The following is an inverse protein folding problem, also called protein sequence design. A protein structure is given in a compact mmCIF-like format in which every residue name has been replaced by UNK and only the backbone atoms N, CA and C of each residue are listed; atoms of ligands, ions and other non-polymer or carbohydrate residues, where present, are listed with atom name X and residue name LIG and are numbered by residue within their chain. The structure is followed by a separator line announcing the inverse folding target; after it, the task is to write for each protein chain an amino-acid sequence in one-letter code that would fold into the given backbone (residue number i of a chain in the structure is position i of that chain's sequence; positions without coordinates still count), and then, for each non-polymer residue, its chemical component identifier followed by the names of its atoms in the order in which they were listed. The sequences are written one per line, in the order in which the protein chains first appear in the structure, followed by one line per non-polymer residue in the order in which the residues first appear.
data_IF_209191614397
#
_entry.id   IF_209191614397
#
_cell.length_a   1.000
_cell.length_b   1.000
_cell.length_c   1.000
_cell.angle_alpha   90.00
_cell.angle_beta   90.00
_cell.angle_gamma   90.00
#
_symmetry.space_group_name_H-M   'P 1'
#
loop_
_entity.id
_entity.type
_entity.pdbx_description
1 polymer ?
#
# COMPACT_ATOMS: atom_id res chain seq x y z
N UNK A 1 -2.87 9.87 6.54
CA UNK A 1 -3.29 8.69 5.95
C UNK A 1 -4.62 7.86 6.65
N UNK A 2 -4.65 7.87 8.22
CA UNK A 2 -5.79 7.12 8.67
C UNK A 2 -7.07 6.89 8.09
N UNK A 3 -7.70 7.64 7.35
CA UNK A 3 -8.99 7.62 6.44
C UNK A 3 -8.43 6.48 5.82
N UNK A 4 -7.70 6.29 4.80
CA UNK A 4 -7.31 4.84 3.97
C UNK A 4 -7.89 3.74 5.25
N UNK A 5 -7.55 3.21 6.11
CA UNK A 5 -7.69 2.32 6.75
C UNK A 5 -9.00 2.25 7.52
N UNK A 6 -9.80 3.02 7.39
CA UNK A 6 -11.15 3.20 8.17
C UNK A 6 -11.84 3.36 6.57
N UNK A 7 -11.67 3.19 5.17
CA UNK A 7 -12.08 3.27 4.08
C UNK A 7 -12.88 1.54 3.78
N UNK A 8 -14.14 1.44 4.19
CA UNK A 8 -14.51 0.12 3.95
C UNK A 8 -15.01 0.46 2.74
N UNK A 9 -15.59 -0.86 2.16
CA UNK A 9 -16.31 -1.16 1.03
C UNK A 9 -17.72 -0.02 1.19
N UNK A 10 -17.74 0.76 0.62
CA UNK A 10 -18.96 1.76 -0.15
C UNK A 10 -19.19 1.40 -0.98
N UNK A 11 -20.27 1.16 -1.63
CA UNK A 11 -20.90 0.78 -2.88
C UNK A 11 -21.77 1.96 -3.66
N UNK A 12 -21.99 2.99 -2.66
CA UNK A 12 -21.91 4.43 -3.16
C UNK A 12 -20.90 5.18 -3.67
N UNK A 13 -19.71 4.91 -3.44
CA UNK A 13 -18.95 5.99 -3.90
C UNK A 13 -18.35 5.45 -5.61
N UNK A 14 -19.50 5.92 -6.46
CA UNK A 14 -19.41 6.13 -7.46
C UNK A 14 -18.34 6.49 -8.70
N UNK A 15 -17.56 7.21 -8.06
CA UNK A 15 -16.62 7.51 -9.13
C UNK A 15 -14.96 7.91 -8.62
N UNK A 16 -14.76 6.86 -7.46
CA UNK A 16 -13.71 6.71 -6.72
C UNK A 16 -13.44 4.93 -6.26
N UNK A 17 -12.83 4.78 -5.34
CA UNK A 17 -12.09 3.43 -5.23
C UNK A 17 -13.50 2.80 -3.94
N UNK A 18 -13.75 1.59 -4.18
CA UNK A 18 -14.84 1.79 -3.40
C UNK A 18 -14.66 0.50 -1.99
N UNK A 19 -13.22 0.76 -1.74
CA UNK A 19 -12.39 0.42 -0.56
C UNK A 19 -11.65 -0.83 -0.81
N UNK A 20 -10.97 -1.43 0.70
CA UNK A 20 -10.05 -2.16 0.61
C UNK A 20 -8.92 -1.88 -0.09
N UNK A 21 -8.49 -0.55 -0.15
CA UNK A 21 -7.24 0.11 -0.75
C UNK A 21 -5.62 -0.58 -0.48
N UNK A 22 -4.87 -0.97 -1.30
CA UNK A 22 -3.76 -1.00 -1.36
C UNK A 22 -2.86 0.30 -1.58
N UNK A 23 -1.74 0.19 -0.90
CA UNK A 23 -0.59 1.11 -1.62
C UNK A 23 0.48 0.47 -1.87
N UNK A 24 1.18 1.01 -3.10
CA UNK A 24 2.38 0.63 -3.22
C UNK A 24 3.05 2.03 -3.72
N UNK A 25 4.16 2.14 -2.63
CA UNK A 25 5.25 3.47 -2.73
C UNK A 25 6.29 3.22 -3.16
N UNK A 26 6.95 4.04 -3.40
CA UNK A 26 8.30 4.14 -4.26
C UNK A 26 8.96 5.78 -4.06
N UNK A 27 10.02 5.57 -3.19
CA UNK A 27 11.17 6.24 -3.51
C UNK A 27 12.35 6.31 -4.32
N UNK A 28 13.15 7.30 -4.45
CA UNK A 28 14.14 7.50 -6.05
C UNK A 28 13.82 6.83 -7.14
N UNK A 29 12.52 6.96 -7.90
CA UNK A 29 11.88 6.91 -8.88
C UNK A 29 10.82 7.65 -9.34
N UNK A 30 10.84 8.10 -10.44
CA UNK A 30 10.05 8.45 -10.94
C UNK A 30 8.73 7.55 -10.70
N UNK A 31 7.09 8.36 -10.98
CA UNK A 31 6.19 7.50 -10.97
C UNK A 31 5.86 6.85 -12.19
N UNK A 32 6.25 7.83 -13.31
CA UNK A 32 6.27 6.72 -14.67
C UNK A 32 7.07 5.50 -14.11
N UNK A 33 8.24 5.14 -13.98
CA UNK A 33 9.11 4.21 -13.90
C UNK A 33 8.56 3.13 -12.70
N UNK A 34 8.14 3.65 -11.64
CA UNK A 34 7.24 2.27 -10.76
C UNK A 34 6.01 2.27 -11.98
N UNK A 35 5.22 2.88 -12.43
CA UNK A 35 4.07 2.44 -12.97
C UNK A 35 4.70 1.10 -13.88
N UNK A 36 5.71 1.52 -15.30
CA UNK A 36 5.95 0.49 -16.07
C UNK A 36 6.37 -1.03 -15.13
N UNK A 37 7.13 -0.68 -14.31
CA UNK A 37 7.06 -1.68 -13.43
C UNK A 37 6.37 -2.71 -12.63
N UNK A 38 5.32 -2.08 -12.82
CA UNK A 38 4.28 -2.67 -12.65
C UNK A 38 3.48 -2.84 -13.61
N UNK A 39 3.53 -3.44 -14.43
CA UNK A 39 3.06 -3.18 -15.91
C UNK A 39 1.95 -2.45 -16.80
N UNK A 40 2.15 -1.75 -16.25
CA UNK A 40 1.11 0.17 -17.20
C UNK A 40 1.61 0.36 -18.08
N UNK A 41 0.78 0.32 -18.96
CA UNK A 41 1.14 0.46 -20.61
C UNK A 41 1.03 2.10 -20.85
N UNK A 42 2.34 2.37 -21.30
CA UNK A 42 3.15 3.77 -21.47
C UNK A 42 2.06 4.71 -22.02
N UNK A 43 1.15 4.61 -23.16
CA UNK A 43 -0.06 5.24 -24.03
C UNK A 43 -0.59 5.88 -22.31
N UNK A 44 -1.23 4.87 -21.64
CA UNK A 44 -2.29 5.05 -20.48
C UNK A 44 -1.57 6.11 -19.30
N UNK A 45 -0.42 5.70 -19.51
CA UNK A 45 0.75 6.13 -18.32
C UNK A 45 0.98 8.12 -19.13
N UNK A 46 0.84 8.18 -20.44
CA UNK A 46 0.76 9.57 -20.86
C UNK A 46 -0.52 10.59 -21.22
N UNK A 47 -1.29 9.55 -21.22
CA UNK A 47 -3.15 9.93 -21.64
C UNK A 47 -3.15 10.67 -20.35
N UNK A 48 -2.97 9.96 -19.13
CA UNK A 48 -3.15 10.78 -17.54
C UNK A 48 -4.81 10.55 -17.11
N UNK A 49 -5.17 9.84 -17.97
CA UNK A 49 -7.08 9.89 -17.63
C UNK A 49 -7.52 9.35 -16.33
N UNK A 50 -8.01 10.59 -15.66
CA UNK A 50 -9.14 10.21 -14.17
C UNK A 50 -9.44 9.06 -13.91
N UNK A 51 -9.38 8.65 -12.68
CA UNK A 51 -9.70 7.24 -12.59
C UNK A 51 -11.28 6.63 -12.71
N UNK A 52 -11.79 8.05 -12.55
CA UNK A 52 -13.33 8.10 -12.71
C UNK A 52 -13.79 8.20 -14.13
N UNK A 53 -13.37 8.30 -15.39
CA UNK A 53 -13.40 8.80 -16.50
C UNK A 53 -12.82 6.81 -16.94
N UNK A 54 -11.86 6.06 -16.61
CA UNK A 54 -11.66 5.19 -16.79
C UNK A 54 -13.01 4.04 -17.15
N UNK A 55 -13.30 3.15 -17.97
CA UNK A 55 -14.35 2.82 -18.17
C UNK A 55 -14.23 1.14 -17.45
N UNK A 56 -15.33 0.79 -16.39
CA UNK A 56 -14.74 -0.35 -16.31
C UNK A 56 -14.76 -2.03 -17.00
N UNK A 57 -13.59 -1.97 -16.95
CA UNK A 57 -13.06 -3.19 -17.64
C UNK A 57 -13.24 -4.06 -16.33
N UNK A 58 -12.96 -5.48 -17.14
CA UNK A 58 -12.56 -6.56 -16.22
C UNK A 58 -11.40 -6.41 -14.79
N UNK A 59 -10.48 -5.54 -15.77
CA UNK A 59 -8.95 -5.46 -14.64
C UNK A 59 -9.16 -3.69 -14.18
N UNK A 60 -9.49 -3.77 -12.55
CA UNK A 60 -9.57 -2.40 -12.05
C UNK A 60 -8.29 -1.51 -12.23
N UNK A 61 -8.71 -0.46 -12.63
CA UNK A 61 -7.64 0.66 -12.98
C UNK A 61 -6.89 0.81 -11.76
N UNK A 62 -5.48 1.26 -11.51
CA UNK A 62 -5.29 1.82 -10.36
C UNK A 62 -5.51 3.18 -10.07
N UNK A 63 -5.36 3.81 -9.00
CA UNK A 63 -4.88 5.22 -9.39
C UNK A 63 -3.11 5.85 -8.86
N UNK A 64 -2.75 6.84 -9.15
CA UNK A 64 -1.31 6.52 -9.39
C UNK A 64 -0.99 8.52 -9.02
N UNK A 65 -0.01 8.82 -7.96
CA UNK A 65 0.60 10.39 -8.01
C UNK A 65 1.77 10.21 -6.88
N UNK A 66 2.60 11.49 -7.06
CA UNK A 66 3.51 11.58 -6.04
C UNK A 66 3.22 12.35 -4.52
N UNK A 67 3.91 12.31 -3.70
CA UNK A 67 3.67 12.58 -2.54
C UNK A 67 5.42 12.90 -2.07
N UNK A 68 5.58 13.87 -2.11
CA UNK A 68 7.49 14.80 -2.10
C UNK A 68 8.23 13.79 -2.72
N UNK A 69 9.15 13.06 -2.58
CA UNK A 69 10.23 12.28 -2.65
C UNK A 69 9.24 10.87 -3.31
N UNK A 70 8.05 10.73 -3.26
CA UNK A 70 7.72 8.97 -3.23
C UNK A 70 6.48 9.39 -4.10
N UNK A 71 6.96 7.89 -5.29
CA UNK A 71 5.89 8.08 -6.34
C UNK A 71 4.71 7.12 -5.54
N UNK A 72 3.70 6.87 -6.16
CA UNK A 72 2.90 5.80 -5.05
C UNK A 72 1.73 5.40 -6.10
N UNK A 73 1.08 4.24 -5.60
CA UNK A 73 0.14 3.73 -6.54
C UNK A 73 -0.73 3.35 -5.51
N UNK A 74 -2.12 3.27 -5.85
CA UNK A 74 -3.59 2.85 -5.33
C UNK A 74 -4.28 1.88 -6.09
N UNK A 75 -4.42 0.83 -5.65
CA UNK A 75 -5.41 -0.37 -6.35
C UNK A 75 -6.04 -0.91 -5.31
N UNK A 76 -7.99 -0.85 -5.63
CA UNK A 76 -8.90 -0.96 -5.09
C UNK A 76 -9.50 -2.34 -5.07
N UNK A 77 -10.44 -2.64 -4.00
CA UNK A 77 -11.12 -4.37 -3.74
C UNK A 77 -9.66 -5.03 -3.27
N UNK A 78 -8.73 -4.81 -3.16
CA UNK A 78 -8.01 -5.89 -2.20
C UNK A 78 -7.03 -6.08 -3.31
N UNK A 79 -6.37 -5.57 -4.53
CA UNK A 79 -5.69 -5.68 -5.44
C UNK A 79 -4.63 -5.35 -4.58
N UNK A 80 -3.37 -5.96 -5.10
CA UNK A 80 -1.64 -5.27 -5.07
C UNK A 80 -0.90 -6.32 -5.98
N UNK A 81 -0.83 -5.18 -6.98
CA UNK A 81 -0.12 -6.44 -7.96
C UNK A 81 1.20 -5.92 -7.86
N UNK A 82 2.35 -5.29 -6.68
CA UNK A 82 3.15 -5.51 -6.64
C UNK A 82 3.62 -6.70 -5.43
N UNK A 83 2.69 -7.00 -4.39
CA UNK A 83 2.54 -8.00 -3.85
C UNK A 83 2.77 -9.21 -4.03
N UNK A 84 1.76 -9.52 -5.71
CA UNK A 84 1.54 -10.68 -6.52
C UNK A 84 3.16 -10.49 -6.79
N UNK A 85 3.32 -9.59 -7.29
CA UNK A 85 4.68 -9.80 -8.08
C UNK A 85 6.24 -10.17 -7.29
N UNK A 86 6.02 -9.52 -5.81
CA UNK A 86 6.84 -10.41 -5.37
C UNK A 86 6.86 -11.65 -4.64
N UNK A 87 5.87 -12.16 -4.53
CA UNK A 87 5.11 -13.52 -3.72
C UNK A 87 5.78 -14.51 -5.38
N UNK A 88 5.93 -14.63 -6.44
CA UNK A 88 5.65 -15.12 -7.89
C UNK A 88 7.56 -15.18 -7.87
N UNK A 89 8.43 -13.36 -8.06
CA UNK A 89 10.13 -13.47 -8.39
C UNK A 89 10.13 -12.08 -7.84
N UNK A 90 10.45 -12.82 -6.33
CA UNK A 90 11.21 -11.47 -5.61
C UNK A 90 12.50 -10.80 -6.03
N UNK A 91 13.21 -11.44 -7.19
CA UNK A 91 14.23 -10.41 -7.67
C UNK A 91 13.81 -9.56 -8.51
N UNK A 92 12.49 -9.46 -8.90
CA UNK A 92 11.74 -8.11 -9.94
C UNK A 92 11.36 -7.25 -9.01
N UNK A 93 11.48 -7.71 -8.03
CA UNK A 93 10.25 -6.94 -6.79
C UNK A 93 11.51 -6.09 -5.86
N UNK A 94 12.25 -6.39 -5.49
CA UNK A 94 13.71 -5.88 -4.85
C UNK A 94 13.73 -4.48 -5.16
N UNK A 95 13.48 -3.44 -4.54
CA UNK A 95 13.96 -1.70 -4.93
C UNK A 95 15.94 -1.91 -5.11
N UNK A 96 16.54 -1.41 -6.10
CA UNK A 96 17.59 -0.96 -6.58
C UNK A 96 18.17 -0.26 -5.26
N UNK A 97 19.51 -0.17 -5.46
CA UNK A 97 20.63 0.25 -4.63
C UNK A 97 20.04 2.06 -4.22
N UNK A 98 19.14 2.55 -3.52
CA UNK A 98 19.41 4.25 -3.48
C UNK A 98 17.62 4.32 -3.32
N UNK A 99 16.91 3.05 -3.99
CA UNK A 99 15.21 3.04 -3.74
C UNK A 99 14.79 3.08 -2.99
N UNK A 100 14.02 3.07 -2.16
CA UNK A 100 12.94 2.15 -1.24
C UNK A 100 11.89 2.54 -1.47
N UNK A 101 11.30 1.28 -0.77
CA UNK A 101 9.93 0.65 -1.02
C UNK A 101 8.86 0.34 0.08
N UNK A 102 8.11 0.85 0.31
CA UNK A 102 6.48 0.63 1.44
C UNK A 102 5.74 -0.27 0.55
N UNK A 103 4.78 -1.17 1.02
CA UNK A 103 3.82 -1.35 0.31
C UNK A 103 2.84 -1.89 1.28
N UNK A 104 1.61 -1.13 1.64
CA UNK A 104 0.42 -1.71 2.27
C UNK A 104 -0.56 -2.22 1.56
N UNK A 105 -0.39 -3.82 1.83
CA UNK A 105 -1.94 -5.00 1.27
C UNK A 105 -2.74 -4.83 1.74
N UNK A 106 -3.89 -4.32 1.52
CA UNK A 106 -5.48 -4.82 2.47
C UNK A 106 -6.22 -6.15 1.14
N UNK A 107 -6.71 -6.60 2.12
CA UNK A 107 -7.87 -7.93 1.53
C UNK A 107 -9.16 -7.57 1.98
N UNK A 108 -10.21 -8.51 1.74
CA UNK A 108 -11.26 -8.49 2.17
C UNK A 108 -11.45 -8.00 3.28
N UNK A 109 -10.73 -8.80 4.14
CA UNK A 109 -11.29 -8.93 6.05
C UNK A 109 -10.19 -7.52 6.74
N UNK A 110 -9.19 -7.62 5.97
CA UNK A 110 -8.21 -6.88 6.70
C UNK A 110 -7.67 -5.39 5.96
N UNK A 111 -7.39 -4.78 6.31
CA UNK A 111 -6.55 -3.56 5.43
C UNK A 111 -6.00 -2.40 6.34
N UNK A 112 -4.76 -2.48 6.57
CA UNK A 112 -3.78 -3.40 5.86
C UNK A 112 -3.49 -4.96 6.42
N UNK A 113 -3.76 -5.82 5.36
CA UNK A 113 -3.17 -7.13 5.88
C UNK A 113 -1.87 -7.77 5.85
N UNK A 114 -1.00 -7.09 4.92
CA UNK A 114 0.60 -6.80 4.95
C UNK A 114 0.85 -5.57 5.16
N UNK A 115 2.46 -5.29 5.84
CA UNK A 115 3.09 -4.21 5.16
C UNK A 115 4.68 -4.53 4.78
N UNK A 116 4.81 -4.25 3.85
CA UNK A 116 6.30 -4.79 3.23
C UNK A 116 7.43 -3.33 2.97
N UNK A 117 8.15 -3.44 3.81
CA UNK A 117 9.43 -2.22 3.54
C UNK A 117 10.66 -2.75 2.98
N UNK A 118 11.03 -2.44 1.88
CA UNK A 118 12.38 -2.68 1.29
C UNK A 118 13.28 -1.51 1.13
N UNK A 119 14.14 -1.05 2.37
CA UNK A 119 15.72 0.30 2.13
C UNK A 119 16.12 0.42 1.03
N UNK A 120 16.20 -0.55 0.05
CA UNK A 120 17.30 -0.61 -1.14
C UNK A 120 18.57 -0.96 -0.85
N UNK A 121 18.75 -2.07 0.15
CA UNK A 121 19.89 -2.48 0.86
C UNK A 121 20.25 -3.47 0.87
N UNK A 122 19.33 -4.48 -0.04
CA UNK A 122 19.01 -5.48 -0.65
C UNK A 122 17.67 -6.85 0.73
N UNK A 123 17.52 -5.74 1.47
CA UNK A 123 16.92 -6.33 2.67
C UNK A 123 15.23 -5.97 2.30
N UNK A 124 14.21 -7.56 2.88
CA UNK A 124 13.28 -6.95 2.73
C UNK A 124 12.51 -7.74 4.05
N UNK A 125 11.40 -6.19 4.05
CA UNK A 125 10.54 -6.93 5.69
C UNK A 125 9.53 -6.83 5.40
N UNK A 126 8.86 -7.93 5.63
CA UNK A 126 7.66 -8.06 6.30
C UNK A 126 6.67 -8.24 7.35
N UNK A 127 5.79 -7.60 7.33
CA UNK A 127 5.04 -7.60 8.57
C UNK A 127 3.43 -8.05 8.22
N UNK A 128 2.71 -9.22 8.91
CA UNK A 128 1.64 -9.38 8.40
C UNK A 128 0.30 -9.84 9.67
N UNK A 129 -0.49 -8.86 9.37
CA UNK A 129 -1.58 -8.27 9.78
C UNK A 129 -2.73 -9.78 9.96
N UNK A 130 -2.86 -10.77 9.55
CA UNK A 130 -3.84 -11.41 9.30
C UNK A 130 -4.35 -12.69 10.49
N UNK A 131 -4.65 -13.62 10.24
CA UNK A 131 -5.15 -14.19 11.71
C UNK A 131 -4.17 -15.63 11.54
N UNK A 132 -3.56 -15.97 10.39
CA UNK A 132 -2.53 -16.56 10.18
C UNK A 132 -1.10 -16.34 10.18
N UNK A 133 -1.22 -15.60 11.48
CA UNK A 133 0.22 -15.50 12.12
C UNK A 133 1.21 -16.50 12.55
N UNK A 134 1.76 -16.92 11.53
CA UNK A 134 3.09 -17.91 11.75
C UNK A 134 3.59 -16.76 12.10
N UNK A 135 4.49 -16.31 13.58
CA UNK A 135 5.11 -15.66 14.22
C UNK A 135 6.44 -16.03 13.49
N UNK A 136 7.25 -15.05 12.74
CA UNK A 136 8.33 -14.80 11.93
C UNK A 136 8.96 -13.30 12.44
N UNK A 137 9.02 -12.97 13.37
CA UNK A 137 9.43 -11.63 13.52
C UNK A 137 10.59 -11.47 12.76
N UNK A 138 10.61 -11.29 11.30
CA UNK A 138 11.58 -10.59 10.68
C UNK A 138 12.47 -9.75 11.52
N UNK A 139 13.81 -10.09 11.53
CA UNK A 139 14.69 -8.55 12.58
C UNK A 139 14.42 -7.40 11.90
N UNK A 140 13.33 -6.55 12.73
CA UNK A 140 13.37 -5.24 12.03
C UNK A 140 14.56 -4.15 12.46
N UNK A 141 15.52 -4.05 11.69
CA UNK A 141 16.57 -3.44 11.75
C UNK A 141 16.82 -2.05 11.08
N UNK A 142 16.44 -0.85 11.65
CA UNK A 142 16.69 0.50 11.08
C UNK A 142 15.84 1.54 11.73
N UNK A 143 16.23 3.18 11.09
CA UNK A 143 15.67 3.93 11.77
C UNK A 143 14.14 3.99 11.51
N UNK A 144 14.11 3.90 10.59
CA UNK A 144 12.09 4.16 9.90
C UNK A 144 11.58 3.23 10.79
N UNK A 145 11.53 1.88 10.37
CA UNK A 145 11.37 0.45 11.14
C UNK A 145 11.22 0.51 12.48
N UNK A 146 11.96 1.03 13.28
CA UNK A 146 11.83 1.21 14.31
C UNK A 146 10.77 2.69 14.78
N UNK A 147 10.86 3.56 14.02
CA UNK A 147 10.07 4.58 14.33
C UNK A 147 8.46 4.07 13.89
N UNK A 148 8.32 3.32 12.64
CA UNK A 148 6.49 2.58 12.56
C UNK A 148 6.36 1.34 13.67
N UNK A 149 7.50 1.00 14.47
CA UNK A 149 7.19 -0.28 15.72
C UNK A 149 6.49 0.81 16.79
N UNK A 150 7.63 2.07 16.97
CA UNK A 150 7.29 2.62 18.07
C UNK A 150 5.94 3.83 18.32
N UNK A 151 5.68 4.01 16.43
CA UNK A 151 3.69 4.40 16.35
C UNK A 151 3.15 3.56 16.41
N UNK A 152 3.22 1.96 16.83
CA UNK A 152 2.69 1.05 16.70
C UNK A 152 2.03 0.13 14.95
N UNK A 153 2.79 0.42 13.92
CA UNK A 153 2.39 -0.19 13.39
C UNK A 153 2.94 -1.63 12.89
N UNK A 154 3.42 -2.20 14.26
CA UNK A 154 4.04 -3.27 13.97
C UNK A 154 3.51 -3.82 15.52
N UNK A 155 3.31 -5.59 16.20
CA UNK A 155 3.31 -5.57 16.96
C UNK A 155 4.36 -5.55 18.15
N UNK A 156 4.48 -4.62 19.50
CA UNK A 156 5.30 -4.97 20.30
C UNK A 156 5.42 -6.02 20.86
N UNK A 157 7.21 -5.85 21.03
CA UNK A 157 7.80 -6.84 22.26
C UNK A 157 6.76 -7.21 23.22
N UNK A 158 6.99 -8.56 23.67
CA UNK A 158 6.11 -9.18 24.76
C UNK A 158 4.64 -8.85 24.76
N UNK A 159 4.20 -8.79 23.49
CA UNK A 159 3.11 -8.68 23.34
C UNK A 159 2.48 -10.23 22.46
N UNK A 160 0.98 -10.84 23.00
CA UNK A 160 0.80 -11.75 21.70
C UNK A 160 -0.09 -10.72 20.82
N UNK A 161 -0.17 -11.06 19.74
CA UNK A 161 -0.63 -10.42 18.53
C UNK A 161 -2.07 -10.19 18.75
N UNK A 162 -3.09 -11.62 18.96
CA UNK A 162 -4.37 -11.23 19.34
C UNK A 162 -4.73 -10.25 20.16
N UNK A 163 -3.97 -9.67 21.55
CA UNK A 163 -3.95 -8.59 22.70
C UNK A 163 -3.54 -7.50 21.85
N UNK A 164 -2.81 -7.57 20.72
CA UNK A 164 -1.98 -6.33 20.49
C UNK A 164 -3.26 -6.21 19.26
N UNK A 165 -3.89 -6.48 18.77
CA UNK A 165 -5.10 -6.73 18.02
C UNK A 165 -6.09 -6.25 18.65
N UNK A 166 -6.79 -6.46 19.75
CA UNK A 166 -7.78 -6.11 20.50
C UNK A 166 -7.24 -4.49 21.39
N UNK A 167 -6.28 -4.32 21.39
CA UNK A 167 -5.84 -3.15 21.67
C UNK A 167 -5.86 -2.18 20.68
N UNK A 168 -5.94 -2.59 19.72
CA UNK A 168 -5.42 -1.76 18.50
C UNK A 168 -6.99 -1.22 17.81
N UNK A 169 -8.16 -2.21 18.05
CA UNK A 169 -9.50 -2.76 17.48
C UNK A 169 -9.84 -1.18 18.41
N UNK A 170 -9.45 -1.43 19.84
CA UNK A 170 -10.74 -0.22 20.63
C UNK A 170 -10.08 1.07 19.95
N UNK A 171 -9.38 1.36 19.57
CA UNK A 171 -8.59 2.92 19.53
C UNK A 171 -9.48 2.80 17.92
N UNK A 172 -9.90 4.55 18.52
CA UNK A 172 -10.33 5.12 16.83
C UNK A 172 -9.90 4.90 15.43
N UNK A 173 -10.40 4.42 14.59
CA UNK A 173 -9.90 3.63 13.76
C UNK A 173 -9.11 2.43 14.02
N UNK A 174 -9.22 1.81 14.66
CA UNK A 174 -8.46 0.76 14.88
C UNK A 174 -7.46 0.29 14.47
N UNK A 175 -6.57 -0.54 14.42
CA UNK A 175 -5.54 -1.29 13.76
C UNK A 175 -4.89 -0.71 12.02
N UNK A 176 -5.95 -0.82 11.53
CA UNK A 176 -6.22 -0.23 10.13
C UNK A 176 -5.74 1.09 9.94
N UNK A 177 -6.31 2.17 11.21
CA UNK A 177 -5.92 3.83 10.57
C UNK A 177 -4.94 4.14 11.28
N UNK A 178 -3.87 2.76 12.76
CA UNK A 178 -3.14 3.27 13.39
C UNK A 178 -1.67 3.29 12.39
N UNK A 179 -1.94 1.97 11.51
CA UNK A 179 -0.92 1.74 10.76
C UNK A 179 -0.52 2.63 9.68
N UNK A 180 -1.93 3.02 8.84
CA UNK A 180 -1.70 3.85 7.76
C UNK A 180 -1.63 5.41 8.20
N UNK A 181 -2.06 5.63 9.38
CA UNK A 181 -1.50 7.14 9.96
C UNK A 181 0.38 7.10 10.13
N UNK A 182 0.61 6.00 10.91
CA UNK A 182 2.07 5.62 10.98
C UNK A 182 3.08 5.58 9.98
N UNK A 183 2.88 5.23 9.02
CA UNK A 183 3.23 4.86 7.03
C UNK A 183 3.69 6.54 7.12
N UNK A 184 2.49 7.48 6.87
CA UNK A 184 1.89 8.27 6.46
C UNK A 184 2.78 9.69 6.95
N UNK A 185 3.54 9.19 8.43
CA UNK A 185 3.82 10.42 9.21
C UNK A 185 4.88 10.18 9.24
N UNK A 186 6.04 8.82 9.53
CA UNK A 186 7.29 8.60 9.34
C UNK A 186 7.76 8.69 8.03
N UNK A 187 7.09 8.32 6.87
CA UNK A 187 7.97 8.28 5.68
C UNK A 187 7.42 9.82 4.92
N UNK A 188 6.75 10.44 5.33
CA UNK A 188 6.31 11.75 4.86
C UNK A 188 4.94 11.28 3.63
N UNK A 189 4.35 10.77 3.51
CA UNK A 189 3.83 10.50 2.49
C UNK A 189 2.29 10.99 2.60
N UNK A 190 1.17 11.42 1.94
CA UNK A 190 0.13 11.51 1.79
C UNK A 190 -0.59 12.02 0.77
N UNK A 191 -1.69 11.67 1.08
CA UNK A 191 -2.59 10.96 0.01
C UNK A 191 -3.93 11.57 0.09
N UNK A 192 -4.17 12.83 -1.29
CA UNK A 192 -5.41 13.40 -0.98
C UNK A 192 -6.46 12.39 -0.71
N UNK A 193 -7.50 12.73 0.27
CA UNK A 193 -8.94 12.00 0.52
C UNK A 193 -9.89 12.02 -0.47
N UNK A 194 -10.29 13.25 -1.02
CA UNK A 194 -10.83 13.82 -1.80
C UNK A 194 -10.72 13.47 -2.95
N UNK A 195 -9.56 13.74 -3.76
CA UNK A 195 -9.26 13.05 -4.85
C UNK A 195 -9.54 12.04 -5.12
N UNK A 196 -9.06 11.02 -4.12
CA UNK A 196 -9.19 9.36 -4.10
C UNK A 196 -10.80 9.14 -4.44
N UNK A 197 -11.60 9.68 -3.38
CA UNK A 197 -12.72 9.31 -3.19
C UNK A 197 -13.53 10.11 -4.21
N UNK A 198 -13.09 10.93 -4.89
CA UNK A 198 -13.78 11.84 -6.44
C UNK A 198 -13.37 10.97 -7.76
N UNK A 199 -12.33 10.08 -7.47
CA UNK A 199 -12.06 9.73 -8.49
C UNK A 199 -10.80 10.60 -9.26
N UNK A 200 -10.33 11.75 -9.01
CA UNK A 200 -9.34 12.62 -9.50
C UNK A 200 -8.33 12.70 -10.15
N UNK A 201 -7.65 11.40 -9.18
CA UNK A 201 -6.01 11.18 -9.88
C UNK A 201 -6.18 10.44 -11.03
N UNK A 202 -4.82 10.36 -11.34
CA UNK A 202 -5.15 9.68 -13.04
C UNK A 202 -4.51 8.37 -12.57
N UNK A 203 -5.18 7.47 -13.81
CA UNK A 203 -5.00 6.13 -13.68
C UNK A 203 -4.21 5.65 -14.88
N UNK A 204 -4.16 4.19 -14.63
CA UNK A 204 -3.80 3.07 -15.18
C UNK A 204 -3.97 1.78 -14.94
N UNK A 205 -3.84 0.87 -15.90
CA UNK A 205 -4.14 -0.77 -15.63
C UNK A 205 -2.71 -0.89 -15.47
N UNK A 206 -2.68 -1.93 -14.26
CA UNK A 206 -1.83 -2.56 -14.09
C UNK A 206 -1.76 -4.38 -14.79
N UNK A 207 -0.83 -4.79 -15.35
CA UNK A 207 -0.70 -6.44 -15.84
C UNK A 207 0.01 -7.03 -14.58
N UNK A 208 -0.93 -7.65 -13.36
CA UNK A 208 -0.04 -8.38 -12.45
C UNK A 208 0.79 -9.57 -12.90
N UNK A 209 1.44 -10.41 -12.78
CA UNK A 209 1.97 -11.78 -13.08
C UNK A 209 0.53 -12.65 -13.83
N UNK A 210 -0.35 -12.94 -13.36
CA UNK A 210 -1.39 -13.77 -13.89
C UNK A 210 -1.97 -13.02 -15.17
N UNK A 211 -2.17 -12.36 -15.90
CA UNK A 211 -2.57 -12.24 -17.25
C UNK A 211 -2.04 -12.31 -18.48
#
# INVERSE_FOLDING_TARGET
MKWIGQHTFDKSAADGMLGGISMTAMRGVPVRDLLLRLGADEEEISSATPYRDFHPTRDAPCMYDTSGEWAYVLEDRGSCTWCEWFFEDEDKTTPAAGEELICLNANAAVNPSYLVYAPGDGNVYLNNFGDDLTDRPHAVEGSKLRGLKAAGATCPEGYAVPQWHDLLDAQEGGLRGVVWQAVGDILGIRIPRADVEQGRLPAARLTGPYT
#
